data_IF_244872954932
#
_entry.id   IF_244872954932
#
_cell.length_a   1.000
_cell.length_b   1.000
_cell.length_c   1.000
_cell.angle_alpha   90.00
_cell.angle_beta   90.00
_cell.angle_gamma   90.00
#
_symmetry.space_group_name_H-M   'P 1'
#
loop_
_entity.id
_entity.type
_entity.pdbx_description
1 polymer ?
#
# COMPACT_ATOMS: atom_id res chain seq x y z
N UNK A 1 -16.23 -14.41 -9.15
CA UNK A 1 -15.92 -13.19 -8.91
C UNK A 1 -14.68 -12.79 -10.15
N UNK A 2 -14.52 -11.44 -10.53
CA UNK A 2 -13.58 -11.02 -11.47
C UNK A 2 -12.13 -11.07 -10.54
N UNK A 3 -11.05 -10.45 -10.48
CA UNK A 3 -9.94 -9.95 -9.98
C UNK A 3 -9.82 -8.80 -9.54
N UNK A 4 -10.84 -7.86 -10.61
CA UNK A 4 -11.12 -6.48 -10.13
C UNK A 4 -12.41 -6.27 -8.78
N UNK A 5 -13.20 -7.27 -8.84
CA UNK A 5 -14.22 -7.56 -7.58
C UNK A 5 -13.55 -7.70 -6.59
N UNK A 6 -12.34 -8.64 -6.47
CA UNK A 6 -11.49 -9.40 -5.24
C UNK A 6 -11.04 -8.06 -4.77
N UNK A 7 -9.90 -7.27 -5.36
CA UNK A 7 -9.48 -5.82 -5.16
C UNK A 7 -10.42 -5.40 -4.45
N UNK A 8 -11.27 -4.74 -4.97
CA UNK A 8 -12.56 -3.95 -5.01
C UNK A 8 -12.90 -4.18 -3.31
N UNK A 9 -13.15 -5.62 -3.39
CA UNK A 9 -14.03 -6.22 -1.96
C UNK A 9 -12.95 -5.94 -0.93
N UNK A 10 -11.40 -6.10 -0.79
CA UNK A 10 -10.32 -6.43 0.33
C UNK A 10 -10.19 -4.55 0.14
N UNK A 11 -10.20 -3.64 -0.54
CA UNK A 11 -10.17 -2.09 -0.08
C UNK A 11 -11.14 -1.98 0.47
N UNK A 12 -12.94 -1.73 0.18
CA UNK A 12 -13.91 -1.69 0.70
C UNK A 12 -14.06 -2.43 2.13
N UNK A 13 -13.73 -2.94 2.39
CA UNK A 13 -13.35 -4.21 3.94
C UNK A 13 -13.08 -2.92 4.68
N UNK A 14 -11.26 -2.81 4.70
CA UNK A 14 -10.56 -1.92 5.27
C UNK A 14 -11.52 -0.74 5.57
N UNK A 15 -11.66 0.04 4.25
CA UNK A 15 -12.45 1.37 4.41
C UNK A 15 -13.25 1.32 5.35
N UNK A 16 -14.17 0.35 5.14
CA UNK A 16 -15.49 0.42 6.39
C UNK A 16 -15.29 0.40 7.75
N UNK A 17 -14.20 -0.57 8.18
CA UNK A 17 -13.57 -0.01 9.12
C UNK A 17 -12.28 0.75 9.51
N UNK A 18 -12.62 2.05 9.04
CA UNK A 18 -11.94 3.03 9.18
C UNK A 18 -10.52 3.70 8.64
N UNK A 19 -9.90 2.42 7.81
CA UNK A 19 -8.80 2.05 7.32
C UNK A 19 -8.69 3.28 6.00
N UNK A 20 -7.82 4.38 5.62
CA UNK A 20 -7.91 5.08 4.34
C UNK A 20 -7.11 4.39 3.58
N UNK A 21 -7.76 4.47 2.60
CA UNK A 21 -7.26 3.39 1.10
C UNK A 21 -6.51 5.01 0.66
N UNK A 22 -5.13 4.17 -0.24
CA UNK A 22 -4.22 4.62 -0.69
C UNK A 22 -4.17 3.92 -1.54
N UNK A 23 -3.65 5.15 -2.95
CA UNK A 23 -2.69 4.69 -3.81
C UNK A 23 -1.86 3.58 -4.16
N UNK A 24 -1.51 2.85 -4.78
CA UNK A 24 -0.50 2.15 -4.91
C UNK A 24 0.81 3.14 -4.96
N UNK A 25 1.87 2.90 -4.52
CA UNK A 25 3.37 3.46 -4.72
C UNK A 25 3.40 3.77 -6.02
N UNK A 26 4.40 4.61 -6.59
CA UNK A 26 5.44 3.60 -7.80
C UNK A 26 6.63 2.47 -7.52
N UNK A 27 6.29 2.07 -8.58
CA UNK A 27 7.76 0.73 -8.69
C UNK A 27 8.96 0.93 -8.55
N UNK A 28 9.20 2.78 -8.60
CA UNK A 28 11.06 3.26 -8.19
C UNK A 28 10.68 3.13 -6.93
N UNK A 29 11.74 2.71 -6.04
CA UNK A 29 11.32 2.89 -4.80
C UNK A 29 12.20 4.26 -4.62
N UNK A 30 11.79 5.04 -3.66
CA UNK A 30 12.82 6.31 -3.47
C UNK A 30 14.26 5.77 -2.67
N UNK A 31 14.35 4.91 -1.60
CA UNK A 31 15.17 4.50 -1.13
C UNK A 31 16.25 4.09 -1.01
N UNK A 32 17.45 4.46 -1.07
CA UNK A 32 18.70 4.59 -1.77
C UNK A 32 19.19 2.53 -1.60
N UNK A 33 18.64 1.88 -0.61
CA UNK A 33 19.00 1.11 -0.09
C UNK A 33 18.02 -0.04 -0.66
N UNK A 34 17.01 0.15 -1.54
CA UNK A 34 16.10 -0.82 -2.52
C UNK A 34 16.09 -0.53 -3.86
N UNK A 35 15.74 -1.20 -4.53
CA UNK A 35 15.24 -0.64 -6.40
C UNK A 35 14.42 -0.68 -6.67
N UNK A 36 13.11 -1.34 -6.14
CA UNK A 36 12.37 -1.36 -6.25
C UNK A 36 11.17 -1.51 -5.42
N UNK A 37 9.98 -1.16 -5.08
CA UNK A 37 9.02 -1.39 -4.65
C UNK A 37 7.91 -2.46 -4.27
N UNK A 38 8.78 -3.35 -3.54
CA UNK A 38 8.31 -4.79 -3.27
C UNK A 38 7.18 -5.49 -2.41
N UNK A 39 6.77 -4.44 -1.47
CA UNK A 39 5.98 -4.39 -0.99
C UNK A 39 5.02 -3.30 -0.09
N UNK A 40 3.70 -3.46 0.02
CA UNK A 40 2.62 -2.17 0.31
C UNK A 40 3.05 -1.55 1.57
N UNK A 41 3.98 -1.73 2.29
CA UNK A 41 4.60 -1.28 3.70
C UNK A 41 5.55 -0.36 2.92
N UNK A 42 5.75 -0.47 1.94
CA UNK A 42 7.36 0.38 2.12
C UNK A 42 7.08 2.00 1.71
N UNK A 43 6.55 2.61 1.33
CA UNK A 43 5.92 4.14 1.47
C UNK A 43 5.76 4.14 3.04
N UNK A 44 5.44 3.30 4.04
CA UNK A 44 4.91 3.34 4.89
C UNK A 44 5.96 3.67 6.16
N UNK A 45 7.99 3.26 5.66
CA UNK A 45 8.57 3.16 6.72
C UNK A 45 9.07 4.00 7.67
N UNK A 46 8.84 5.70 6.67
CA UNK A 46 8.99 6.75 8.01
C UNK A 46 8.28 6.85 9.34
N UNK A 47 6.78 6.12 8.94
CA UNK A 47 5.55 6.67 9.79
C UNK A 47 5.45 5.48 11.39
N UNK A 48 5.94 4.01 10.17
CA UNK A 48 6.14 2.52 11.50
C UNK A 48 7.66 3.03 12.12
N UNK A 49 8.54 3.78 11.77
CA UNK A 49 9.83 4.49 12.67
C UNK A 49 9.65 5.53 13.57
N UNK A 50 8.38 6.33 13.33
CA UNK A 50 8.39 7.34 13.94
C UNK A 50 8.69 8.98 13.45
N UNK A 51 9.36 8.96 12.25
CA UNK A 51 9.87 10.18 11.61
C UNK A 51 9.46 11.09 11.00
#
# INVERSE_FOLDING_TARGET
MRTAEIAKRYLDYFAKNGHMVVPSASLISPNPTTLFTIAGMVPFIPYLLGE
#
